data_IF_027054668783
#
_entry.id   IF_027054668783
#
_cell.length_a   1.000
_cell.length_b   1.000
_cell.length_c   1.000
_cell.angle_alpha   90.00
_cell.angle_beta   90.00
_cell.angle_gamma   90.00
#
_symmetry.space_group_name_H-M   'P 1'
#
loop_
_entity.id
_entity.type
_entity.pdbx_description
1 polymer ?
#
# COMPACT_ATOMS: atom_id res chain seq x y z
N UNK A 1 21.23 26.81 -18.11
CA UNK A 1 20.87 25.27 -18.49
C UNK A 1 20.88 24.86 -17.16
N UNK A 2 19.45 24.34 -16.23
CA UNK A 2 19.37 24.15 -15.36
C UNK A 2 19.83 22.71 -15.72
N UNK A 3 20.47 22.05 -14.81
CA UNK A 3 20.57 20.38 -14.33
C UNK A 3 19.60 19.70 -14.37
N UNK A 4 18.68 18.76 -15.21
CA UNK A 4 17.91 18.07 -14.69
C UNK A 4 18.03 16.98 -13.58
N UNK A 5 17.99 17.45 -11.81
CA UNK A 5 18.71 16.53 -10.91
C UNK A 5 17.59 15.15 -11.26
N UNK A 6 18.79 14.30 -11.97
CA UNK A 6 18.13 12.88 -12.20
C UNK A 6 17.68 12.36 -10.85
N UNK A 7 16.46 12.01 -10.53
CA UNK A 7 16.22 11.41 -8.88
C UNK A 7 16.73 9.72 -8.86
N UNK A 8 17.46 9.82 -8.14
CA UNK A 8 18.47 8.42 -7.17
C UNK A 8 17.27 7.76 -7.01
N UNK A 9 17.79 5.93 -7.11
CA UNK A 9 16.89 5.01 -6.56
C UNK A 9 16.98 5.34 -5.26
N UNK A 10 17.93 5.72 -4.42
CA UNK A 10 17.64 6.39 -2.88
C UNK A 10 16.39 7.54 -2.53
N UNK A 11 16.12 8.73 -3.89
CA UNK A 11 15.09 9.56 -3.49
C UNK A 11 13.68 8.66 -3.61
N UNK A 12 13.56 7.74 -4.72
CA UNK A 12 12.09 6.92 -4.64
C UNK A 12 12.23 5.97 -3.95
N UNK A 13 13.07 5.05 -3.07
CA UNK A 13 13.32 4.65 -1.76
C UNK A 13 12.82 5.27 -0.42
N UNK A 14 12.85 6.51 -0.44
CA UNK A 14 12.54 7.35 0.15
C UNK A 14 11.31 7.84 0.38
N UNK A 15 11.47 7.88 -0.79
CA UNK A 15 9.27 8.49 -1.23
C UNK A 15 8.78 7.59 -1.05
N UNK A 16 8.96 6.02 -1.33
CA UNK A 16 8.06 5.12 -0.91
C UNK A 16 7.82 4.95 0.40
N UNK A 17 8.82 4.83 1.11
CA UNK A 17 9.25 5.05 2.50
C UNK A 17 8.33 5.63 3.55
N UNK A 18 8.09 7.01 3.41
CA UNK A 18 7.40 7.84 3.62
C UNK A 18 5.96 8.31 3.32
N UNK A 19 5.54 7.51 2.04
CA UNK A 19 4.42 7.66 1.92
C UNK A 19 3.35 6.08 2.38
N UNK A 20 4.17 5.25 2.47
CA UNK A 20 4.05 3.90 3.03
C UNK A 20 3.69 4.11 4.84
N UNK A 21 4.87 4.61 5.19
CA UNK A 21 4.57 5.19 6.78
C UNK A 21 3.87 6.05 6.78
N UNK A 22 3.14 7.09 6.51
CA UNK A 22 1.83 8.54 6.36
C UNK A 22 0.67 7.04 6.42
N UNK A 23 0.67 6.41 5.15
CA UNK A 23 -0.67 5.39 4.99
C UNK A 23 -0.72 4.74 6.12
N UNK A 24 0.25 4.00 6.40
CA UNK A 24 0.17 2.96 7.95
C UNK A 24 -0.14 3.60 9.02
N UNK A 25 0.17 4.55 9.53
CA UNK A 25 -0.26 5.74 10.50
C UNK A 25 -1.71 6.21 10.30
N UNK A 26 -1.64 6.36 9.30
CA UNK A 26 -3.32 7.06 9.20
C UNK A 26 -4.37 6.02 9.68
N UNK A 27 -3.82 4.94 9.07
CA UNK A 27 -4.93 3.58 8.92
C UNK A 27 -4.82 3.23 10.50
N UNK A 28 -4.13 2.38 11.01
CA UNK A 28 -3.97 2.38 12.05
C UNK A 28 -4.75 3.34 12.98
N UNK A 29 -4.63 4.74 13.48
CA UNK A 29 -5.51 5.52 14.11
C UNK A 29 -6.59 5.65 13.59
N UNK A 30 -7.13 5.32 12.13
CA UNK A 30 -8.83 4.77 11.92
C UNK A 30 -9.13 3.66 12.64
N UNK A 31 -8.56 2.52 12.22
CA UNK A 31 -8.81 1.19 13.13
C UNK A 31 -9.15 1.69 14.77
N UNK A 32 -7.71 2.03 15.29
CA UNK A 32 -8.42 2.50 17.10
C UNK A 32 -9.07 2.79 17.25
N UNK A 33 -9.79 3.79 16.43
CA UNK A 33 -10.75 4.89 16.80
C UNK A 33 -12.00 4.04 16.14
N UNK A 34 -11.78 2.76 15.23
CA UNK A 34 -13.31 2.06 15.90
C UNK A 34 -13.29 1.75 17.45
N UNK A 35 -15.08 1.60 17.19
CA UNK A 35 -16.04 1.04 18.80
C UNK A 35 -15.08 -0.78 18.48
N UNK A 36 -15.15 -1.51 19.64
CA UNK A 36 -14.41 -2.99 19.72
C UNK A 36 -15.45 -3.61 18.71
N UNK A 37 -16.74 -3.76 19.00
CA UNK A 37 -17.26 -4.41 17.89
C UNK A 37 -16.94 -4.19 16.50
N UNK A 38 -16.81 -3.31 16.02
CA UNK A 38 -16.08 -2.80 14.62
C UNK A 38 -14.65 -3.34 14.52
N UNK A 39 -14.14 -3.23 15.12
CA UNK A 39 -12.33 -3.67 15.30
C UNK A 39 -12.08 -5.19 14.55
N UNK A 40 -12.89 -5.36 13.83
CA UNK A 40 -12.78 -6.85 13.28
C UNK A 40 -12.01 -6.94 11.87
N UNK A 41 -11.68 -8.00 11.29
CA UNK A 41 -10.93 -8.45 10.21
C UNK A 41 -11.97 -8.06 9.34
N UNK A 42 -13.40 -8.29 8.88
CA UNK A 42 -14.27 -8.37 8.23
C UNK A 42 -14.19 -6.76 7.71
N UNK A 43 -13.96 -5.65 8.81
CA UNK A 43 -14.42 -4.48 8.76
C UNK A 43 -13.41 -3.89 8.21
N UNK A 44 -12.00 -4.48 9.02
CA UNK A 44 -10.39 -3.86 7.80
C UNK A 44 -10.37 -4.42 6.60
N UNK A 45 -10.71 -5.80 6.16
CA UNK A 45 -10.21 -6.22 4.79
C UNK A 45 -11.19 -5.37 3.83
N UNK A 46 -12.70 -5.18 4.34
CA UNK A 46 -13.87 -4.40 3.31
C UNK A 46 -13.27 -2.90 3.11
N UNK A 47 -12.62 -2.26 3.96
CA UNK A 47 -12.24 -1.10 4.24
C UNK A 47 -10.89 -0.64 3.03
N UNK A 48 -10.32 -1.74 3.46
CA UNK A 48 -8.58 -1.73 2.77
C UNK A 48 -9.38 -2.14 0.99
N UNK A 49 -10.13 -2.95 1.04
CA UNK A 49 -10.32 -3.37 -0.41
C UNK A 49 -10.81 -1.94 -1.06
N UNK A 50 -12.17 -1.63 -0.39
CA UNK A 50 -12.33 0.01 -1.01
C UNK A 50 -11.77 1.03 -1.37
N UNK A 51 -10.84 1.34 0.04
CA UNK A 51 -9.27 2.39 -0.03
C UNK A 51 -8.91 2.03 -1.72
N UNK A 52 -8.68 0.77 -1.95
CA UNK A 52 -7.15 0.24 -2.87
C UNK A 52 -7.85 0.36 -4.60
N UNK A 53 -9.39 -0.11 -4.21
CA UNK A 53 -10.10 -0.31 -5.55
C UNK A 53 -10.42 1.51 -6.21
N UNK A 54 -11.01 2.20 -5.03
CA UNK A 54 -10.80 3.97 -5.31
C UNK A 54 -9.83 4.03 -5.49
N UNK A 55 -8.26 4.13 -5.45
CA UNK A 55 -7.42 4.46 -5.71
C UNK A 55 -6.83 3.94 -7.14
N UNK A 56 -6.65 2.84 -7.57
CA UNK A 56 -6.84 1.88 -8.38
C UNK A 56 -7.65 3.03 -9.74
N UNK A 57 -8.79 2.71 -9.44
CA UNK A 57 -9.92 3.66 -10.36
C UNK A 57 -9.29 5.26 -10.58
N UNK A 58 -9.08 5.73 -9.36
CA UNK A 58 -9.03 7.55 -9.88
C UNK A 58 -7.57 7.23 -11.26
N UNK A 59 -6.73 6.61 -10.64
CA UNK A 59 -5.19 6.42 -11.56
C UNK A 59 -5.96 6.02 -13.00
N UNK A 60 -6.69 4.69 -13.00
CA UNK A 60 -7.14 4.83 -14.42
C UNK A 60 -8.69 4.55 -14.61
N UNK A 61 -8.86 5.47 -14.56
CA UNK A 61 -10.52 5.47 -14.51
C UNK A 61 -10.90 4.83 -15.99
N UNK A 62 -10.60 5.00 -17.44
CA UNK A 62 -10.91 4.72 -18.18
C UNK A 62 -10.35 3.30 -18.49
N UNK A 63 -9.25 2.82 -18.24
CA UNK A 63 -8.67 2.20 -18.89
C UNK A 63 -8.69 0.50 -17.84
N UNK A 64 -9.36 -0.10 -18.07
CA UNK A 64 -9.61 -1.58 -17.83
C UNK A 64 -8.79 -2.44 -17.55
N UNK A 65 -7.83 -2.54 -18.22
CA UNK A 65 -6.43 -3.59 -18.51
C UNK A 65 -5.95 -2.61 -17.69
N UNK A 66 -5.25 -1.46 -17.27
CA UNK A 66 -3.84 -0.73 -16.42
C UNK A 66 -5.03 -1.13 -14.60
N UNK A 67 -5.86 -0.81 -14.80
CA UNK A 67 -6.51 -1.36 -13.00
C UNK A 67 -6.46 -2.53 -12.76
N UNK A 68 -6.40 -3.23 -13.89
CA UNK A 68 -5.75 -5.05 -13.32
C UNK A 68 -4.60 -5.43 -13.51
N UNK A 69 -3.66 -4.89 -13.94
CA UNK A 69 -2.55 -5.35 -14.20
C UNK A 69 -1.92 -4.50 -12.82
N UNK A 70 -2.52 -3.42 -12.30
CA UNK A 70 -1.95 -2.85 -11.25
C UNK A 70 -2.84 -3.40 -9.67
N UNK A 71 -3.65 -4.42 -10.09
CA UNK A 71 -4.17 -5.38 -8.78
C UNK A 71 -3.72 -6.16 -8.75
N UNK A 72 -3.16 -6.98 -9.78
CA UNK A 72 -1.91 -8.11 -9.79
C UNK A 72 -0.68 -8.03 -9.15
N UNK A 73 0.18 -6.99 -9.63
CA UNK A 73 0.91 -6.18 -9.31
C UNK A 73 1.43 -5.71 -7.72
N UNK A 74 0.22 -5.29 -7.59
CA UNK A 74 -0.29 -4.93 -5.71
C UNK A 74 0.04 -6.13 -5.20
N UNK A 75 -1.21 -7.17 -5.79
CA UNK A 75 -1.17 -8.54 -5.32
C UNK A 75 0.52 -9.24 -5.07
N UNK A 76 1.16 -9.34 -6.11
CA UNK A 76 2.16 -10.07 -5.84
C UNK A 76 3.01 -9.17 -4.93
N UNK A 77 2.97 -7.91 -5.03
CA UNK A 77 4.75 -7.14 -3.87
C UNK A 77 3.83 -7.26 -3.04
N UNK A 78 2.90 -7.58 -2.47
CA UNK A 78 2.29 -7.34 -0.90
C UNK A 78 2.91 -9.27 -0.47
N UNK A 79 2.23 -9.78 -1.29
CA UNK A 79 2.55 -11.43 -0.94
C UNK A 79 4.38 -11.03 -0.79
N UNK A 80 5.17 -10.90 -1.97
CA UNK A 80 6.69 -10.75 -1.34
C UNK A 80 6.85 -10.12 0.28
N UNK A 81 6.29 -9.33 0.21
CA UNK A 81 6.66 -8.10 1.50
C UNK A 81 6.25 -9.20 2.73
N UNK A 82 4.89 -10.04 2.74
CA UNK A 82 4.60 -10.85 3.96
C UNK A 82 5.69 -11.78 4.10
N UNK A 83 6.59 -12.44 2.79
CA UNK A 83 6.70 -13.33 2.74
C UNK A 83 8.67 -13.10 3.49
N UNK A 84 9.13 -11.62 3.01
CA UNK A 84 10.46 -11.15 3.32
C UNK A 84 10.47 -11.24 5.27
N UNK A 85 8.89 -10.46 5.56
CA UNK A 85 8.54 -10.29 7.01
C UNK A 85 8.85 -11.36 7.95
N UNK A 86 7.58 -12.23 7.01
CA UNK A 86 8.05 -13.84 7.85
C UNK A 86 9.44 -14.58 8.14
N UNK A 87 10.10 -14.26 7.41
CA UNK A 87 11.42 -14.92 7.03
C UNK A 87 12.15 -13.97 7.88
N UNK A 88 12.56 -12.64 8.23
CA UNK A 88 13.41 -11.95 8.79
C UNK A 88 12.77 -12.16 10.93
N UNK A 89 11.37 -12.90 10.71
CA UNK A 89 10.91 -13.25 12.26
C UNK A 89 11.50 -14.71 12.58
N UNK A 90 11.05 -15.45 12.04
CA UNK A 90 12.16 -16.85 11.95
C UNK A 90 13.67 -17.03 12.19
N UNK A 91 13.50 -17.13 13.66
CA UNK A 91 15.24 -17.38 13.99
C UNK A 91 15.75 -18.82 13.55
N UNK A 92 17.08 -18.22 12.96
CA UNK A 92 18.00 -19.53 12.69
C UNK A 92 18.19 -20.94 13.83
#
# INVERSE_FOLDING_TARGET
MQAADTLTAEDYSKAMNLLGQNLLSALTQSIEKLPQPLRNRKVVSQALSAFIANLVYKQFPADHESRQQMLDELTMLIQLQLDSIAQLSEPA
#
